data_IF_144890609779
#
_entry.id   IF_144890609779
#
_cell.length_a   1.000
_cell.length_b   1.000
_cell.length_c   1.000
_cell.angle_alpha   90.00
_cell.angle_beta   90.00
_cell.angle_gamma   90.00
#
_symmetry.space_group_name_H-M   'P 1'
#
loop_
_entity.id
_entity.type
_entity.pdbx_description
1 polymer ?
#
# COMPACT_ATOMS: atom_id res chain seq x y z
N UNK A 1 -43.33 3.86 -58.18
CA UNK A 1 -42.98 4.41 -56.49
C UNK A 1 -43.41 3.23 -55.72
N UNK A 2 -44.16 2.20 -55.72
CA UNK A 2 -44.27 1.38 -55.14
C UNK A 2 -43.30 0.68 -54.70
N UNK A 3 -42.05 0.44 -55.64
CA UNK A 3 -40.89 -0.44 -56.20
C UNK A 3 -39.80 0.20 -55.11
N UNK A 4 -39.78 1.76 -54.98
CA UNK A 4 -38.64 2.54 -53.68
C UNK A 4 -39.53 2.39 -52.48
N UNK A 5 -40.53 1.95 -51.88
CA UNK A 5 -40.98 2.06 -50.67
C UNK A 5 -40.08 0.81 -50.40
N UNK A 6 -40.62 -0.07 -50.76
CA UNK A 6 -39.87 -1.38 -50.62
C UNK A 6 -38.79 -1.81 -50.30
N UNK A 7 -37.68 -0.81 -51.84
CA UNK A 7 -35.73 -0.88 -51.08
C UNK A 7 -35.81 -0.04 -49.86
N UNK A 8 -35.97 0.96 -49.70
CA UNK A 8 -35.81 2.29 -48.37
C UNK A 8 -36.64 0.79 -47.30
N UNK A 9 -37.47 -0.03 -46.90
CA UNK A 9 -38.06 -0.71 -45.75
C UNK A 9 -37.02 -1.40 -45.86
N UNK A 10 -36.30 -2.04 -46.67
CA UNK A 10 -35.41 -3.36 -46.69
C UNK A 10 -34.31 -2.85 -46.10
N UNK A 11 -33.57 -1.99 -46.42
CA UNK A 11 -32.49 -0.90 -45.74
C UNK A 11 -32.41 -0.74 -44.39
N UNK A 12 -33.62 -0.50 -43.92
CA UNK A 12 -33.78 -0.33 -42.11
C UNK A 12 -33.42 -1.36 -41.44
N UNK A 13 -33.30 -2.59 -42.23
CA UNK A 13 -33.41 -3.96 -40.92
C UNK A 13 -31.98 -4.23 -40.83
N UNK A 14 -31.19 -3.64 -41.69
CA UNK A 14 -29.55 -3.83 -41.93
C UNK A 14 -28.92 -3.08 -40.61
N UNK A 15 -29.64 -2.28 -39.71
CA UNK A 15 -28.89 -1.26 -38.36
C UNK A 15 -28.88 -1.62 -37.50
N UNK A 16 -29.13 -2.76 -36.75
CA UNK A 16 -30.07 -3.68 -35.65
C UNK A 16 -28.77 -4.72 -35.23
N UNK A 17 -27.12 -4.97 -36.16
CA UNK A 17 -26.51 -5.68 -35.69
C UNK A 17 -25.37 -4.71 -35.21
N UNK A 18 -25.15 -4.12 -34.62
CA UNK A 18 -24.09 -4.12 -33.68
C UNK A 18 -24.53 -3.61 -32.01
N UNK A 19 -24.77 -4.97 -31.73
CA UNK A 19 -24.77 -5.62 -30.44
C UNK A 19 -23.28 -5.30 -30.18
N UNK A 20 -22.58 -4.65 -29.65
CA UNK A 20 -21.18 -4.43 -28.76
C UNK A 20 -21.17 -5.42 -27.73
N UNK A 21 -20.54 -6.55 -27.83
CA UNK A 21 -19.65 -7.27 -27.20
C UNK A 21 -19.30 -6.76 -26.20
N UNK A 22 -19.74 -5.72 -25.32
CA UNK A 22 -18.84 -5.72 -24.17
C UNK A 22 -18.28 -6.76 -23.50
N UNK A 23 -17.50 -7.69 -24.09
CA UNK A 23 -16.42 -8.38 -23.42
C UNK A 23 -16.11 -8.07 -22.32
N UNK A 24 -16.66 -8.05 -21.14
CA UNK A 24 -16.57 -8.23 -20.07
C UNK A 24 -15.43 -8.91 -19.77
N UNK A 25 -14.00 -8.05 -20.00
CA UNK A 25 -13.14 -8.21 -19.48
C UNK A 25 -13.88 -8.34 -18.06
N UNK A 26 -13.50 -9.31 -17.68
CA UNK A 26 -13.26 -10.07 -16.38
C UNK A 26 -12.09 -9.31 -15.55
N UNK A 27 -12.05 -8.19 -14.63
CA UNK A 27 -11.16 -7.67 -14.27
C UNK A 27 -10.42 -8.65 -13.39
N UNK A 28 -9.36 -9.46 -13.49
CA UNK A 28 -9.10 -10.49 -13.07
C UNK A 28 -7.94 -9.11 -12.47
N UNK A 29 -8.05 -8.99 -10.95
CA UNK A 29 -7.90 -8.34 -9.82
C UNK A 29 -6.42 -9.16 -9.68
N UNK A 30 -5.19 -8.69 -10.34
CA UNK A 30 -3.83 -9.79 -10.20
C UNK A 30 -4.16 -9.44 -8.51
N UNK A 31 -4.38 -10.50 -7.82
CA UNK A 31 -3.98 -10.64 -6.92
C UNK A 31 -2.05 -10.11 -6.27
N UNK A 32 -2.52 -8.93 -5.61
CA UNK A 32 -1.09 -8.11 -5.05
C UNK A 32 0.06 -9.02 -5.17
N UNK A 33 1.32 -9.09 -6.04
CA UNK A 33 2.26 -9.86 -5.58
C UNK A 33 3.22 -9.29 -4.66
N UNK A 34 2.66 -9.55 -3.38
CA UNK A 34 3.27 -9.10 -2.67
C UNK A 34 4.42 -9.84 -2.38
N UNK A 35 5.57 -8.94 -2.15
CA UNK A 35 7.00 -9.38 -2.63
C UNK A 35 7.43 -10.31 -1.37
N UNK A 36 6.83 -11.31 -1.21
CA UNK A 36 6.93 -12.28 -0.18
C UNK A 36 8.11 -12.81 0.51
N UNK A 37 9.21 -12.54 -0.15
CA UNK A 37 10.30 -12.98 0.12
C UNK A 37 11.02 -11.91 0.95
N UNK A 38 10.26 -10.73 1.55
CA UNK A 38 11.06 -9.73 2.58
C UNK A 38 10.30 -9.92 3.80
N UNK A 39 9.09 -10.67 3.72
CA UNK A 39 8.05 -10.70 4.91
C UNK A 39 8.60 -12.14 5.75
N UNK A 40 8.43 -12.05 7.07
CA UNK A 40 8.33 -12.68 8.33
C UNK A 40 7.40 -13.27 7.80
N UNK A 41 6.89 -14.68 8.01
CA UNK A 41 5.97 -15.27 7.79
C UNK A 41 5.86 -16.25 9.15
N UNK A 42 4.77 -16.93 9.40
CA UNK A 42 4.32 -17.67 10.63
C UNK A 42 5.14 -18.85 11.25
N UNK A 43 5.73 -18.98 10.28
CA UNK A 43 6.92 -20.19 10.72
C UNK A 43 8.08 -19.55 11.17
N UNK A 44 8.36 -18.31 11.06
CA UNK A 44 9.42 -18.11 11.55
C UNK A 44 9.44 -17.38 13.25
N UNK A 45 10.01 -18.05 13.66
CA UNK A 45 10.38 -17.41 15.32
C UNK A 45 10.98 -15.93 15.25
N UNK A 46 10.29 -14.70 14.48
CA UNK A 46 10.42 -13.79 15.07
C UNK A 46 8.81 -13.15 15.23
N UNK A 47 8.81 -12.03 16.42
CA UNK A 47 7.53 -11.73 16.53
C UNK A 47 7.29 -10.24 15.57
N UNK A 48 6.16 -9.88 14.88
CA UNK A 48 5.82 -9.03 13.69
C UNK A 48 4.65 -9.20 14.20
N UNK A 49 3.61 -7.99 13.72
CA UNK A 49 2.38 -7.10 13.44
C UNK A 49 2.51 -6.98 11.76
N UNK A 50 0.98 -7.53 11.08
CA UNK A 50 1.11 -6.96 10.03
C UNK A 50 -0.15 -5.92 10.52
N UNK A 51 -0.39 -4.83 9.58
CA UNK A 51 -1.66 -3.52 9.29
C UNK A 51 -2.15 -3.96 8.34
N UNK A 52 -3.27 -4.15 8.10
CA UNK A 52 -3.81 -4.53 6.94
C UNK A 52 -4.18 -2.93 5.91
N UNK A 53 -4.55 -2.96 5.18
CA UNK A 53 -5.25 -1.45 4.33
C UNK A 53 -6.15 -0.89 5.17
N UNK A 54 -7.40 -1.69 5.90
CA UNK A 54 -8.42 -1.42 6.58
C UNK A 54 -7.97 -0.78 7.64
N UNK A 55 -7.16 -1.27 8.54
CA UNK A 55 -6.72 -0.70 9.57
C UNK A 55 -5.62 0.30 9.74
N UNK A 56 -5.27 0.85 8.35
CA UNK A 56 -4.65 2.11 8.12
C UNK A 56 -5.37 2.64 7.63
N UNK A 57 -6.51 2.64 6.63
CA UNK A 57 -7.48 3.50 6.81
C UNK A 57 -8.38 4.28 7.66
N UNK A 58 -8.81 3.02 8.87
CA UNK A 58 -9.31 3.59 9.84
C UNK A 58 -9.05 4.81 10.69
N UNK A 59 -7.62 4.87 10.56
CA UNK A 59 -7.00 5.50 11.86
C UNK A 59 -6.35 6.63 10.99
N UNK A 60 -6.08 6.86 9.46
CA UNK A 60 -5.24 7.43 8.73
C UNK A 60 -6.10 8.94 8.75
N UNK A 61 -5.50 10.02 9.34
CA UNK A 61 -6.38 11.31 9.70
C UNK A 61 -5.25 12.70 8.70
N UNK A 62 -4.15 11.48 8.02
CA UNK A 62 -3.13 12.38 6.79
C UNK A 62 -1.85 12.31 7.71
N UNK A 63 -1.83 11.47 8.97
CA UNK A 63 -0.77 11.75 10.10
C UNK A 63 0.48 10.66 8.96
N UNK A 64 2.08 10.79 9.43
CA UNK A 64 3.02 9.85 9.17
C UNK A 64 2.66 8.73 9.68
N UNK A 65 3.30 7.79 8.78
CA UNK A 65 3.23 6.13 9.38
C UNK A 65 3.85 6.14 10.84
N UNK A 66 4.94 6.58 11.67
CA UNK A 66 5.38 6.17 13.08
C UNK A 66 4.13 6.51 13.64
N UNK A 67 3.60 7.48 13.42
CA UNK A 67 2.29 8.07 13.94
C UNK A 67 0.59 7.09 14.14
N UNK A 68 0.38 6.85 12.77
CA UNK A 68 0.04 5.43 12.65
C UNK A 68 0.06 4.05 13.44
N UNK A 69 1.47 3.65 14.04
CA UNK A 69 1.68 2.82 14.23
C UNK A 69 1.82 2.86 15.98
N UNK A 70 1.17 3.66 16.74
CA UNK A 70 1.53 4.16 18.24
C UNK A 70 0.95 3.08 18.61
N UNK A 71 -0.04 2.47 18.35
CA UNK A 71 -1.19 1.31 19.29
C UNK A 71 -0.52 -0.08 19.09
N UNK A 72 0.79 -0.19 18.26
CA UNK A 72 1.18 -1.30 17.85
C UNK A 72 2.36 -1.58 20.12
N UNK A 73 1.88 -2.83 20.23
CA UNK A 73 2.91 -3.20 21.75
C UNK A 73 4.91 -2.77 20.88
N UNK A 74 5.10 -2.11 21.99
CA UNK A 74 6.66 -2.09 22.16
C UNK A 74 7.19 -0.90 20.77
N UNK A 75 5.83 0.07 20.14
CA UNK A 75 6.54 0.93 19.56
C UNK A 75 5.86 2.82 20.53
N UNK A 76 7.30 3.26 20.18
CA UNK A 76 7.21 4.66 21.13
C UNK A 76 6.86 5.46 19.74
N UNK A 77 6.39 7.02 19.80
CA UNK A 77 6.61 7.56 18.50
C UNK A 77 6.45 9.10 18.77
N UNK A 78 7.54 9.72 18.08
CA UNK A 78 8.05 11.12 18.57
C UNK A 78 6.94 11.97 17.33
N UNK A 79 6.21 13.32 17.43
CA UNK A 79 6.37 14.49 16.50
C UNK A 79 7.33 15.36 17.32
N UNK A 80 7.62 15.97 16.44
CA UNK A 80 8.14 17.82 17.10
C UNK A 80 7.53 18.62 16.79
N UNK A 81 6.92 18.82 15.84
CA UNK A 81 5.13 19.89 15.67
C UNK A 81 4.15 19.36 16.84
N UNK A 82 3.97 18.04 17.27
CA UNK A 82 3.40 17.82 17.95
C UNK A 82 2.03 17.08 17.40
N UNK A 83 2.00 17.55 15.95
CA UNK A 83 0.47 17.14 14.72
C UNK A 83 0.56 16.08 14.06
N UNK A 84 1.88 15.61 14.55
CA UNK A 84 2.39 13.71 13.59
C UNK A 84 2.01 14.20 12.63
N UNK A 85 2.73 15.01 11.77
CA UNK A 85 2.99 15.17 10.55
C UNK A 85 4.29 15.65 10.41
N UNK A 86 5.09 15.74 9.62
CA UNK A 86 6.68 16.27 9.30
C UNK A 86 7.35 15.53 9.91
N UNK A 87 8.60 15.77 11.36
CA UNK A 87 9.24 15.43 11.81
C UNK A 87 8.86 14.70 12.70
N UNK A 88 8.54 13.52 12.33
CA UNK A 88 8.09 12.32 12.85
C UNK A 88 9.08 11.23 13.41
N UNK A 89 9.17 10.87 14.62
CA UNK A 89 9.67 9.31 14.78
C UNK A 89 9.53 8.09 15.22
N UNK A 90 10.20 7.05 15.24
CA UNK A 90 9.10 5.83 15.64
C UNK A 90 10.79 4.75 16.38
N UNK A 91 10.44 4.30 17.51
CA UNK A 91 11.08 3.66 18.49
C UNK A 91 10.61 2.02 18.49
N UNK A 92 11.14 1.00 17.90
CA UNK A 92 10.64 0.00 18.25
C UNK A 92 11.15 -0.71 19.42
N UNK A 93 10.69 -1.66 20.48
CA UNK A 93 11.64 -2.16 21.62
C UNK A 93 12.67 -1.32 22.15
N UNK A 94 12.46 0.48 22.09
CA UNK A 94 13.63 1.51 22.36
C UNK A 94 14.95 1.70 21.48
N UNK A 95 14.48 1.34 20.79
CA UNK A 95 15.66 0.67 19.15
C UNK A 95 15.31 2.29 18.74
N UNK A 96 16.26 3.15 18.20
CA UNK A 96 16.14 4.33 17.47
C UNK A 96 15.92 4.00 16.10
N UNK A 97 15.60 5.43 15.76
CA UNK A 97 15.26 5.11 14.16
C UNK A 97 16.87 4.74 13.15
N UNK A 98 17.71 5.30 13.71
CA UNK A 98 19.17 4.47 12.85
C UNK A 98 19.43 3.15 12.90
N UNK A 99 18.44 2.48 13.67
CA UNK A 99 19.25 0.71 13.99
C UNK A 99 17.42 0.39 13.19
N UNK A 100 16.69 1.05 12.54
CA UNK A 100 15.61 0.43 12.66
C UNK A 100 15.15 0.16 11.01
N UNK A 101 15.85 -0.93 10.12
CA UNK A 101 15.36 -0.64 8.88
C UNK A 101 14.13 -0.62 8.59
N UNK A 102 13.85 0.38 7.29
CA UNK A 102 12.34 0.93 6.74
C UNK A 102 12.72 0.32 4.97
N UNK A 103 11.73 -0.77 4.67
CA UNK A 103 11.62 -1.37 3.08
C UNK A 103 10.09 -0.57 3.07
N UNK A 104 10.52 0.21 1.41
CA UNK A 104 9.33 -0.02 0.45
C UNK A 104 9.39 -0.98 -0.60
N UNK A 105 8.38 -1.92 -0.63
CA UNK A 105 8.22 -3.40 -1.35
C UNK A 105 9.53 -3.91 -1.66
N UNK A 106 10.22 -3.91 -0.07
CA UNK A 106 11.56 -4.97 -0.48
C UNK A 106 12.55 -3.98 -0.70
N UNK A 107 12.68 -2.63 -0.64
CA UNK A 107 14.10 -1.71 -1.41
C UNK A 107 13.76 -0.94 0.09
N UNK A 108 15.21 -0.66 0.50
CA UNK A 108 15.68 -0.08 1.88
C UNK A 108 15.49 1.23 1.57
N UNK A 109 14.76 2.06 2.54
CA UNK A 109 14.44 3.66 2.36
C UNK A 109 15.22 4.53 3.12
N UNK A 110 16.04 4.04 3.94
CA UNK A 110 16.75 4.41 5.28
C UNK A 110 17.68 5.11 4.24
N UNK A 111 17.95 6.83 5.06
CA UNK A 111 19.04 7.53 4.28
C UNK A 111 20.26 6.70 4.80
N UNK A 112 21.65 6.82 3.08
CA UNK A 112 22.57 6.17 2.99
C UNK A 112 23.95 7.25 4.05
N UNK A 113 23.45 8.13 4.60
CA UNK A 113 24.19 9.03 5.41
C UNK A 113 23.86 9.01 6.71
N UNK A 114 22.65 9.17 7.13
CA UNK A 114 21.85 8.99 8.49
C UNK A 114 21.58 8.11 9.03
N UNK A 115 21.70 6.86 8.42
CA UNK A 115 20.86 5.23 8.54
C UNK A 115 19.56 5.64 8.63
N UNK A 116 18.71 6.77 8.73
CA UNK A 116 17.54 7.04 9.44
C UNK A 116 16.59 7.05 8.33
N UNK A 117 15.41 7.53 8.88
CA UNK A 117 14.40 7.52 8.19
C UNK A 117 13.48 8.73 7.86
N UNK A 118 13.57 9.65 7.07
CA UNK A 118 12.55 10.86 7.35
C UNK A 118 11.34 10.99 6.42
N UNK A 119 10.32 10.60 7.66
CA UNK A 119 9.20 10.63 7.09
C UNK A 119 8.78 11.99 6.62
N UNK A 120 9.12 12.95 6.57
CA UNK A 120 8.73 14.23 6.03
C UNK A 120 8.63 14.41 4.61
N UNK A 121 9.30 13.51 4.17
CA UNK A 121 9.64 13.42 2.65
C UNK A 121 8.56 12.39 2.27
N UNK A 122 7.63 11.65 3.05
CA UNK A 122 6.49 10.63 2.86
C UNK A 122 5.21 11.55 3.20
N UNK A 123 4.85 12.44 2.74
CA UNK A 123 3.48 12.89 3.63
C UNK A 123 2.39 12.42 2.92
N UNK A 124 1.42 12.11 3.68
CA UNK A 124 0.40 11.33 3.29
C UNK A 124 0.78 9.53 2.89
N UNK A 125 1.94 9.18 2.42
CA UNK A 125 2.28 7.83 2.21
C UNK A 125 1.26 7.16 2.41
N UNK A 126 0.84 7.00 4.13
CA UNK A 126 -0.20 5.88 4.42
C UNK A 126 -1.72 5.28 2.98
N UNK A 127 -2.05 6.51 2.95
CA UNK A 127 -2.93 6.17 1.94
C UNK A 127 -2.66 5.69 0.73
N UNK A 128 -1.64 5.36 0.31
CA UNK A 128 -1.02 4.41 -0.86
C UNK A 128 -0.29 2.87 -0.43
N UNK A 129 -0.27 2.87 1.16
CA UNK A 129 0.03 1.43 1.37
C UNK A 129 -1.55 0.48 1.55
N UNK A 130 -1.28 -0.52 0.95
CA UNK A 130 -1.94 -2.09 1.25
C UNK A 130 -1.87 -2.94 2.22
N UNK A 131 -0.62 -2.82 3.00
CA UNK A 131 -0.48 -3.20 3.88
C UNK A 131 1.49 -3.31 4.59
N UNK A 132 1.37 -3.36 5.63
CA UNK A 132 2.77 -2.98 6.42
C UNK A 132 3.16 -3.94 7.24
N UNK A 133 3.94 -4.45 7.42
CA UNK A 133 4.59 -5.18 8.52
C UNK A 133 5.45 -4.58 9.65
N UNK A 134 5.23 -4.49 10.51
CA UNK A 134 6.08 -4.41 11.95
C UNK A 134 6.82 -5.44 12.74
N UNK A 135 8.78 -5.73 12.28
CA UNK A 135 9.02 -6.78 12.69
C UNK A 135 9.78 -6.48 14.17
N UNK A 136 10.23 -7.42 15.00
CA UNK A 136 10.52 -6.94 16.12
C UNK A 136 11.57 -7.67 16.76
N UNK A 137 12.77 -7.65 16.69
CA UNK A 137 13.58 -8.16 16.97
C UNK A 137 15.07 -8.09 16.10
N UNK A 138 16.18 -8.77 16.41
CA UNK A 138 17.21 -8.83 15.26
C UNK A 138 16.33 -9.28 13.86
N UNK A 139 16.91 -8.18 13.03
CA UNK A 139 16.50 -8.66 11.66
C UNK A 139 16.81 -9.45 11.06
N UNK A 140 16.54 -10.56 10.38
CA UNK A 140 17.15 -11.55 9.42
C UNK A 140 18.07 -10.75 8.55
N UNK A 141 18.44 -11.99 7.91
CA UNK A 141 19.83 -11.99 6.77
C UNK A 141 18.90 -11.64 5.52
N UNK A 142 17.05 -11.39 5.56
CA UNK A 142 16.48 -10.98 4.90
C UNK A 142 16.27 -10.00 4.49
N UNK A 143 16.88 -8.82 5.08
CA UNK A 143 16.31 -7.67 4.90
C UNK A 143 17.90 -6.88 5.26
N UNK A 144 18.80 -7.88 4.67
CA UNK A 144 19.98 -7.11 4.68
C UNK A 144 20.62 -6.16 5.24
#
# INVERSE_FOLDING_TARGET
>A
MKKIVFVLLAFSISLSAQESVIDSLEIQNLEEVIVSSVRVKDNIPIAFNNVSKEEISKRNLGQDIPILLNFLPNVVTTSDAGAGIGYTGIRIRGINSQSTNVTINGIPYNDAESLGTFWVDLPDFSSSVENLQVQRGIGTSVNG
#
